data_IF_342711426226
#
_entry.id   IF_342711426226
#
_cell.length_a   1.000
_cell.length_b   1.000
_cell.length_c   1.000
_cell.angle_alpha   90.00
_cell.angle_beta   90.00
_cell.angle_gamma   90.00
#
_symmetry.space_group_name_H-M   'P 1'
#
loop_
_entity.id
_entity.type
_entity.pdbx_description
1 polymer ?
#
# COMPACT_ATOMS: atom_id res chain seq x y z
N UNK A 1 21.91 3.63 14.29
CA UNK A 1 20.85 4.78 13.85
C UNK A 1 20.68 4.49 12.03
N UNK A 2 19.40 4.99 11.55
CA UNK A 2 18.73 5.17 10.46
C UNK A 2 19.07 6.23 9.86
N UNK A 3 20.28 5.96 8.61
CA UNK A 3 20.67 7.35 8.06
C UNK A 3 19.85 7.96 7.60
N UNK A 4 19.22 9.42 7.65
CA UNK A 4 18.02 9.93 6.79
C UNK A 4 18.86 11.00 5.83
N UNK A 5 18.77 10.70 4.26
CA UNK A 5 19.24 11.74 3.98
C UNK A 5 18.71 13.02 3.46
N UNK A 6 19.47 14.11 3.69
CA UNK A 6 18.34 15.38 3.89
C UNK A 6 18.27 16.19 2.31
N UNK A 7 19.63 15.64 1.39
CA UNK A 7 19.09 15.94 0.05
C UNK A 7 19.19 14.60 -1.09
N UNK A 8 18.94 15.02 -2.27
CA UNK A 8 18.85 13.83 -3.20
C UNK A 8 20.10 13.09 -3.29
N UNK A 9 19.65 11.79 -3.59
CA UNK A 9 21.33 11.15 -3.41
C UNK A 9 21.97 11.20 -4.93
N UNK A 10 22.46 12.26 -5.42
CA UNK A 10 22.66 12.52 -7.39
C UNK A 10 23.69 11.14 -7.84
N UNK A 11 23.34 10.38 -8.49
CA UNK A 11 24.00 9.38 -8.98
C UNK A 11 23.81 8.08 -8.02
N UNK A 12 23.66 8.09 -7.06
CA UNK A 12 23.13 6.53 -6.60
C UNK A 12 21.64 5.89 -6.74
N UNK A 13 21.63 4.86 -6.88
CA UNK A 13 20.24 3.83 -7.05
C UNK A 13 19.35 4.38 -5.96
N UNK A 14 18.13 4.69 -5.79
CA UNK A 14 17.10 4.91 -4.82
C UNK A 14 15.94 4.04 -5.37
N UNK A 15 15.92 3.19 -4.16
CA UNK A 15 14.48 2.31 -4.45
C UNK A 15 13.22 3.33 -4.02
N UNK A 16 12.21 3.05 -4.16
CA UNK A 16 10.56 3.85 -4.61
C UNK A 16 9.83 2.89 -4.27
N UNK A 17 8.92 2.78 -3.10
CA UNK A 17 7.77 2.22 -3.40
C UNK A 17 6.97 2.89 -4.21
N UNK A 18 6.69 2.21 -4.89
CA UNK A 18 5.90 2.81 -5.99
C UNK A 18 3.95 2.45 -5.83
N UNK A 19 3.19 3.30 -6.09
CA UNK A 19 1.92 3.27 -5.78
C UNK A 19 1.08 3.30 -7.50
N UNK A 20 2.14 4.11 -8.13
CA UNK A 20 1.53 4.61 -9.75
C UNK A 20 0.57 5.92 -8.89
N UNK A 21 0.45 6.08 -7.95
CA UNK A 21 -0.37 7.60 -7.67
C UNK A 21 0.48 9.11 -8.10
N UNK A 22 -0.19 9.67 -8.10
CA UNK A 22 0.91 10.96 -8.92
C UNK A 22 1.61 11.63 -7.31
N UNK A 23 1.60 11.08 -6.07
CA UNK A 23 2.85 11.63 -5.67
C UNK A 23 4.34 11.06 -5.48
N UNK A 24 4.05 9.61 -5.72
CA UNK A 24 4.99 8.46 -6.21
C UNK A 24 5.56 8.76 -7.82
N UNK A 25 4.58 8.91 -8.27
CA UNK A 25 4.71 9.39 -10.00
C UNK A 25 6.05 10.60 -10.39
N UNK A 26 5.23 11.62 -9.72
CA UNK A 26 6.11 13.26 -9.55
C UNK A 26 7.53 12.50 -8.91
N UNK A 27 7.51 12.09 -8.05
CA UNK A 27 9.07 11.92 -7.09
C UNK A 27 9.93 10.89 -7.80
N UNK A 28 9.63 10.12 -8.77
CA UNK A 28 10.01 9.27 -9.48
C UNK A 28 10.85 10.33 -10.68
N UNK A 29 9.88 10.70 -11.37
CA UNK A 29 10.18 11.20 -12.50
C UNK A 29 11.15 12.74 -11.97
N UNK A 30 11.44 13.25 -10.99
CA UNK A 30 11.74 14.49 -10.50
C UNK A 30 13.03 13.72 -9.79
N UNK A 31 13.62 12.69 -9.22
CA UNK A 31 14.46 12.12 -9.48
C UNK A 31 15.45 11.60 -9.90
N UNK A 32 14.70 11.35 -11.17
CA UNK A 32 15.50 11.02 -12.35
C UNK A 32 16.07 12.24 -13.05
N UNK A 33 15.48 13.12 -12.93
CA UNK A 33 15.52 14.51 -13.65
C UNK A 33 17.17 14.88 -13.11
N UNK A 34 16.54 14.96 -11.70
CA UNK A 34 17.71 15.71 -11.03
C UNK A 34 19.08 14.78 -11.03
N UNK A 35 19.23 13.53 -11.75
CA UNK A 35 20.38 12.69 -11.55
C UNK A 35 20.38 11.26 -10.68
N UNK A 36 19.24 11.07 -9.68
CA UNK A 36 19.49 9.83 -8.92
C UNK A 36 18.61 8.84 -9.92
N UNK A 37 19.33 7.70 -9.81
CA UNK A 37 18.51 6.56 -10.71
C UNK A 37 17.46 5.47 -9.66
N UNK A 38 16.44 6.13 -10.50
CA UNK A 38 15.20 5.35 -9.26
C UNK A 38 15.33 3.84 -10.03
N UNK A 39 14.83 2.87 -8.95
CA UNK A 39 14.13 1.42 -9.15
C UNK A 39 12.78 1.90 -8.25
N UNK A 40 12.08 1.40 -8.68
CA UNK A 40 10.85 1.57 -8.47
C UNK A 40 10.31 -0.08 -7.79
N UNK A 41 9.71 -0.45 -6.83
CA UNK A 41 9.30 -1.53 -5.78
C UNK A 41 7.61 -1.13 -6.07
N UNK A 42 6.60 -2.08 -6.41
CA UNK A 42 5.33 -2.07 -6.21
C UNK A 42 4.83 -4.00 -5.42
N UNK A 43 4.02 -3.22 -4.62
CA UNK A 43 3.62 -4.10 -3.77
C UNK A 43 2.20 -4.75 -4.46
N UNK A 44 2.26 -6.26 -4.38
CA UNK A 44 1.36 -6.73 -4.84
C UNK A 44 0.70 -6.99 -2.91
N UNK A 45 -0.27 -6.83 -3.01
CA UNK A 45 -1.19 -7.17 -1.15
C UNK A 45 -2.76 -7.69 -1.48
N UNK A 46 -2.93 -8.53 -3.15
CA UNK A 46 -4.02 -8.37 -3.45
C UNK A 46 -5.31 -7.06 -2.86
N UNK A 47 -4.90 -6.23 -3.24
CA UNK A 47 -5.90 -4.83 -3.46
C UNK A 47 -6.49 -5.46 -4.38
N UNK A 48 -8.05 -5.01 -4.07
CA UNK A 48 -9.39 -5.51 -4.94
C UNK A 48 -9.63 -3.84 -5.77
N UNK A 49 -9.15 -3.40 -5.79
CA UNK A 49 -9.51 -1.97 -6.03
C UNK A 49 -8.10 -2.03 -7.63
N UNK A 50 -7.66 -2.83 -7.59
CA UNK A 50 -6.47 -2.55 -8.55
C UNK A 50 -6.66 -3.38 -9.80
N UNK A 51 -7.39 -2.99 -11.12
CA UNK A 51 -7.44 -3.43 -12.53
C UNK A 51 -6.26 -4.17 -13.00
N UNK A 52 -5.41 -3.40 -13.30
CA UNK A 52 -4.33 -3.87 -14.12
C UNK A 52 -2.62 -3.89 -13.01
N UNK A 53 -2.39 -4.98 -12.12
CA UNK A 53 -1.33 -5.06 -11.51
C UNK A 53 0.10 -4.54 -12.62
N UNK A 54 0.22 -5.51 -13.34
CA UNK A 54 1.48 -4.70 -14.73
C UNK A 54 1.64 -3.91 -15.44
N UNK A 55 0.20 -3.34 -15.48
CA UNK A 55 0.30 -1.59 -15.54
C UNK A 55 1.43 -0.88 -14.60
N UNK A 56 1.36 -1.07 -13.43
CA UNK A 56 2.22 -0.25 -12.68
C UNK A 56 4.05 0.40 -12.48
N UNK A 57 4.31 -1.42 -12.75
CA UNK A 57 6.02 -0.98 -13.24
C UNK A 57 6.15 -0.13 -14.84
N UNK A 58 4.98 -1.16 -15.62
CA UNK A 58 5.33 -0.58 -17.07
C UNK A 58 5.20 1.43 -17.02
N UNK A 59 4.55 1.99 -16.17
CA UNK A 59 4.07 3.43 -15.65
C UNK A 59 5.32 3.86 -14.98
N UNK A 60 5.79 3.06 -13.65
CA UNK A 60 7.44 3.39 -13.50
C UNK A 60 8.45 3.41 -14.58
N UNK A 61 8.59 2.91 -15.30
CA UNK A 61 9.72 2.94 -16.47
C UNK A 61 9.12 4.16 -17.72
N UNK A 62 8.20 4.31 -18.00
CA UNK A 62 8.09 5.86 -18.59
C UNK A 62 8.43 6.71 -18.54
N UNK A 63 8.25 7.15 -16.78
CA UNK A 63 8.64 7.87 -15.89
C UNK A 63 10.00 7.85 -15.24
N UNK A 64 10.82 7.08 -15.91
CA UNK A 64 12.16 6.73 -15.90
C UNK A 64 12.74 6.32 -14.67
N UNK A 65 12.17 5.35 -14.42
CA UNK A 65 12.70 4.61 -13.45
C UNK A 65 13.49 3.32 -13.97
N UNK A 66 15.01 3.02 -14.13
CA UNK A 66 16.26 1.93 -14.29
C UNK A 66 15.22 0.65 -14.26
N UNK A 67 14.63 0.52 -13.70
CA UNK A 67 14.04 -0.78 -12.98
C UNK A 67 13.08 -0.95 -12.16
N UNK A 68 11.86 -1.90 -12.64
CA UNK A 68 10.82 -1.58 -11.69
C UNK A 68 10.02 -3.22 -11.96
N UNK A 69 9.92 -3.21 -10.44
CA UNK A 69 9.35 -4.49 -10.17
C UNK A 69 7.98 -4.98 -9.39
N UNK A 70 6.98 -5.71 -9.48
CA UNK A 70 6.27 -6.12 -9.12
C UNK A 70 6.42 -7.01 -8.10
N UNK A 71 6.63 -6.81 -6.70
CA UNK A 71 6.69 -7.88 -5.51
C UNK A 71 5.60 -8.84 -5.24
N UNK A 72 5.49 -9.80 -5.26
CA UNK A 72 4.20 -10.71 -4.50
C UNK A 72 4.52 -10.68 -3.18
N UNK A 73 3.56 -9.78 -2.56
CA UNK A 73 3.59 -9.76 -1.07
C UNK A 73 2.07 -10.84 -0.41
N UNK A 74 1.25 -11.21 -1.28
CA UNK A 74 0.03 -11.63 -0.75
C UNK A 74 -0.08 -13.11 -0.01
N UNK A 75 1.31 -13.57 -0.27
CA UNK A 75 1.65 -15.08 0.72
C UNK A 75 1.96 -14.87 2.40
N UNK A 76 2.71 -13.78 1.98
CA UNK A 76 3.51 -13.01 3.74
C UNK A 76 2.43 -12.21 4.59
N UNK A 77 1.24 -11.51 3.60
CA UNK A 77 0.79 -10.86 4.12
C UNK A 77 -0.74 -12.05 4.62
N UNK A 78 -0.73 -12.62 4.04
CA UNK A 78 -1.60 -13.67 4.54
C UNK A 78 -1.24 -14.22 6.17
N UNK A 79 0.20 -14.74 5.86
CA UNK A 79 1.14 -15.45 6.64
C UNK A 79 0.51 -14.04 8.45
N UNK A 80 0.74 -13.47 8.09
CA UNK A 80 1.09 -12.23 9.03
C UNK A 80 -0.06 -12.03 9.90
N UNK A 81 -1.37 -11.89 8.67
CA UNK A 81 -2.60 -12.31 9.31
C UNK A 81 -3.54 -13.03 9.93
N UNK A 82 -2.96 -14.15 9.67
CA UNK A 82 -2.49 -15.22 10.54
C UNK A 82 -2.32 -15.14 11.88
N UNK A 83 -0.92 -14.89 12.22
CA UNK A 83 -0.55 -14.53 13.08
C UNK A 83 -0.71 -13.18 14.22
N UNK A 84 -1.74 -12.25 13.44
CA UNK A 84 -2.80 -11.17 13.94
C UNK A 84 -3.69 -11.67 14.87
N UNK A 85 -4.51 -12.92 13.95
CA UNK A 85 -5.62 -13.54 14.50
C UNK A 85 -5.43 -14.26 15.82
N UNK A 86 -3.96 -15.03 15.88
CA UNK A 86 -3.96 -16.09 16.70
C UNK A 86 -3.35 -15.06 18.21
N UNK A 87 -2.82 -13.42 17.72
CA UNK A 87 -2.59 -13.02 18.77
C UNK A 87 -3.81 -11.93 18.84
N UNK A 88 -5.04 -11.76 18.41
CA UNK A 88 -6.31 -10.51 18.75
C UNK A 88 -5.09 -9.19 18.44
N UNK A 89 -4.63 -9.35 17.45
CA UNK A 89 -3.62 -8.21 17.55
C UNK A 89 -4.46 -6.97 16.04
N UNK A 90 -5.82 -7.63 15.77
CA UNK A 90 -6.86 -6.77 15.47
C UNK A 90 -7.58 -6.19 15.60
N UNK A 91 -7.74 -6.51 16.70
CA UNK A 91 -8.83 -5.36 17.84
C UNK A 91 -8.58 -4.23 18.29
N UNK A 92 -8.65 -3.17 17.77
CA UNK A 92 -8.16 -1.79 18.45
C UNK A 92 -9.44 -1.28 18.82
N UNK A 93 -9.48 -0.50 20.29
CA UNK A 93 -10.78 -0.13 20.99
C UNK A 93 -10.24 1.48 20.90
N UNK A 94 -11.43 2.17 20.52
CA UNK A 94 -11.09 3.69 20.57
C UNK A 94 -12.74 4.42 20.78
N UNK A 95 -12.19 4.99 22.19
CA UNK A 95 -13.66 5.85 22.62
C UNK A 95 -14.58 4.54 22.46
N UNK A 96 -14.49 3.27 23.24
CA UNK A 96 -15.56 2.06 23.71
C UNK A 96 -15.78 1.56 22.21
N UNK A 97 -15.30 1.88 20.98
CA UNK A 97 -15.33 1.38 19.86
C UNK A 97 -14.78 0.57 19.20
N UNK A 98 -14.49 -0.84 18.49
CA UNK A 98 -13.73 -1.70 18.36
C UNK A 98 -13.76 -1.25 16.55
N UNK A 99 -12.46 -1.65 15.99
CA UNK A 99 -12.79 -1.25 14.28
C UNK A 99 -11.36 -2.26 14.03
N UNK A 100 -11.15 -2.89 12.82
CA UNK A 100 -10.33 -3.62 12.48
C UNK A 100 -9.51 -2.54 11.64
N UNK A 101 -8.24 -2.24 11.57
CA UNK A 101 -7.14 -1.79 11.26
C UNK A 101 -6.46 -2.65 10.36
N UNK A 102 -6.26 -3.09 8.85
CA UNK A 102 -5.04 -3.96 8.74
C UNK A 102 -4.53 -3.18 7.67
N UNK A 103 -4.17 -1.67 7.57
CA UNK A 103 -3.29 -0.77 7.09
C UNK A 103 -2.08 -0.77 7.80
N UNK A 104 -1.48 -1.00 9.03
CA UNK A 104 -0.10 -1.18 9.82
C UNK A 104 0.15 -2.84 9.41
N UNK A 105 -0.28 -3.88 9.22
CA UNK A 105 0.12 -4.95 8.65
C UNK A 105 0.98 -5.15 7.27
N UNK A 106 -0.01 -4.25 6.48
CA UNK A 106 -0.22 -4.10 4.97
C UNK A 106 1.47 -3.36 4.78
N UNK A 107 1.21 -2.31 5.79
CA UNK A 107 2.48 -1.48 6.01
C UNK A 107 3.85 -2.01 6.34
N UNK A 108 3.77 -3.07 7.36
CA UNK A 108 4.93 -4.05 7.86
C UNK A 108 5.77 -4.93 6.39
N UNK A 109 4.49 -5.52 5.51
CA UNK A 109 4.95 -6.26 4.75
C UNK A 109 5.38 -6.05 3.32
N UNK A 110 5.07 -4.86 3.42
CA UNK A 110 5.09 -3.69 2.24
C UNK A 110 7.01 -3.26 2.60
N UNK A 111 7.29 -2.98 3.83
CA UNK A 111 8.51 -2.54 3.90
C UNK A 111 9.40 -3.86 3.71
N UNK A 112 8.98 -4.78 4.59
CA UNK A 112 9.82 -5.75 4.79
C UNK A 112 10.27 -6.31 2.95
N UNK A 113 9.80 -6.93 2.51
CA UNK A 113 9.12 -7.65 1.50
C UNK A 113 10.17 -6.65 0.08
N UNK A 114 9.87 -5.33 -0.18
CA UNK A 114 10.01 -4.39 -1.06
C UNK A 114 11.62 -4.22 -0.76
N UNK A 115 12.46 -4.24 0.39
CA UNK A 115 13.79 -4.14 1.13
C UNK A 115 14.44 -5.33 0.90
N UNK A 116 13.41 -6.30 0.40
CA UNK A 116 14.44 -7.31 0.52
C UNK A 116 14.36 -7.81 -1.43
N UNK A 117 13.76 -7.01 -2.07
CA UNK A 117 13.86 -6.91 -3.26
C UNK A 117 14.78 -6.16 -3.81
N UNK A 118 14.97 -5.25 -2.92
CA UNK A 118 15.88 -4.32 -3.07
C UNK A 118 17.38 -4.29 -3.05
N UNK A 119 17.68 -5.28 -1.72
CA UNK A 119 18.98 -6.25 -1.86
C UNK A 119 19.03 -6.87 -3.02
N UNK A 120 18.41 -7.48 -3.47
CA UNK A 120 18.57 -8.38 -4.56
C UNK A 120 18.86 -7.64 -6.10
N UNK A 121 18.27 -6.38 -6.11
CA UNK A 121 18.97 -5.86 -6.93
C UNK A 121 20.19 -4.57 -6.44
N UNK A 122 20.97 -4.73 -5.41
CA UNK A 122 21.83 -3.75 -4.59
C UNK A 122 21.52 -2.29 -4.97
N UNK A 123 20.52 -2.15 -4.08
CA UNK A 123 19.52 -1.02 -3.67
C UNK A 123 19.45 -0.60 -2.47
N UNK A 124 20.66 0.37 -1.67
CA UNK A 124 20.41 0.51 -0.24
C UNK A 124 20.22 1.64 0.30
N UNK A 125 19.12 2.55 -0.55
CA UNK A 125 18.99 3.80 -0.47
C UNK A 125 16.62 3.58 -0.12
N UNK A 126 16.19 3.81 0.19
CA UNK A 126 14.76 3.43 0.52
C UNK A 126 14.11 5.07 0.43
N UNK A 127 12.81 4.80 -0.55
CA UNK A 127 12.15 6.38 -1.29
C UNK A 127 10.69 5.84 -0.73
N UNK A 128 9.63 6.80 -0.67
CA UNK A 128 8.15 6.52 -0.97
C UNK A 128 8.20 8.15 -1.01
N UNK A 129 6.66 7.89 -1.39
CA UNK A 129 5.58 8.99 -1.54
C UNK A 129 5.12 9.79 -0.15
N UNK A 130 5.87 8.81 0.98
CA UNK A 130 4.77 9.98 2.19
C UNK A 130 5.09 11.13 2.70
N UNK A 131 3.97 11.96 2.69
CA UNK A 131 4.25 13.25 3.21
C UNK A 131 4.00 13.52 5.11
N UNK A 132 5.16 14.16 5.06
CA UNK A 132 5.73 14.42 6.38
C UNK A 132 4.57 14.93 7.76
N UNK A 133 3.13 15.03 7.41
CA UNK A 133 2.32 14.95 8.11
C UNK A 133 1.45 13.66 8.63
N UNK A 134 1.84 12.56 7.42
CA UNK A 134 1.20 11.07 7.68
C UNK A 134 1.87 10.26 8.00
N UNK A 135 0.97 9.68 9.00
CA UNK A 135 1.52 8.12 9.74
C UNK A 135 2.61 7.59 8.92
N UNK A 136 2.88 7.37 7.70
CA UNK A 136 3.44 6.13 6.88
C UNK A 136 4.99 6.86 6.62
N UNK A 137 5.17 8.17 7.07
CA UNK A 137 6.41 8.81 6.96
C UNK A 137 7.74 8.03 7.13
N UNK A 138 7.02 7.39 8.72
CA UNK A 138 8.12 6.69 9.24
C UNK A 138 8.09 5.15 9.21
N UNK A 139 6.74 4.44 9.19
CA UNK A 139 6.30 3.31 9.29
C UNK A 139 7.41 2.67 7.74
N UNK A 140 6.60 2.62 6.68
CA UNK A 140 7.72 1.92 5.90
C UNK A 140 9.32 1.52 6.13
N UNK A 141 9.97 2.53 6.36
CA UNK A 141 11.16 2.62 6.46
C UNK A 141 11.64 1.61 7.72
N UNK A 142 10.89 2.23 9.12
CA UNK A 142 11.01 1.07 10.15
C UNK A 142 10.54 -0.35 9.73
N UNK A 143 9.94 -0.80 9.42
CA UNK A 143 10.16 -1.90 8.43
C UNK A 143 11.31 -2.45 7.81
N UNK A 144 10.99 -1.96 7.39
CA UNK A 144 12.33 -1.93 5.96
C UNK A 144 14.27 -2.50 6.61
N UNK A 145 13.83 -1.94 8.29
CA UNK A 145 14.97 -1.50 8.96
C UNK A 145 15.45 -3.13 9.29
N UNK A 146 13.70 -3.88 8.96
CA UNK A 146 14.32 -5.15 10.05
C UNK A 146 14.94 -6.14 9.13
N UNK A 147 14.56 -5.94 8.05
CA UNK A 147 15.46 -6.26 6.52
C UNK A 147 16.67 -6.16 6.29
N UNK A 148 16.86 -4.85 6.64
CA UNK A 148 18.06 -4.24 5.83
C UNK A 148 18.61 -3.21 7.14
N UNK A 149 19.52 -3.56 8.12
CA UNK A 149 19.96 -2.70 8.70
C UNK A 149 20.35 -1.39 8.93
N UNK A 150 21.34 -1.51 7.68
CA UNK A 150 22.41 -0.49 6.85
C UNK A 150 21.53 0.25 6.22
N UNK A 151 20.31 -0.22 5.93
CA UNK A 151 19.55 0.98 4.82
C UNK A 151 19.65 2.10 5.31
N UNK A 152 20.18 3.16 3.76
CA UNK A 152 19.53 5.02 3.87
C UNK A 152 18.29 5.25 3.61
N UNK A 153 17.82 5.97 3.86
CA UNK A 153 16.69 6.60 3.97
C UNK A 153 16.56 8.40 3.05
N UNK A 154 15.96 8.25 1.79
CA UNK A 154 15.94 9.44 1.22
C UNK A 154 14.31 9.40 0.98
N UNK A 155 13.64 10.59 1.60
CA UNK A 155 12.31 10.96 1.58
C UNK A 155 12.02 12.27 1.13
N UNK A 156 11.39 12.05 -0.68
CA UNK A 156 11.09 13.55 -0.95
C UNK A 156 10.55 14.37 -0.53
N UNK A 157 9.22 14.29 0.33
CA UNK A 157 8.66 15.30 1.34
C UNK A 157 9.39 15.97 2.30
N UNK A 158 11.15 14.68 2.70
CA UNK A 158 11.89 15.96 3.72
C UNK A 158 12.91 16.42 2.87
N UNK A 159 12.68 16.75 1.81
CA UNK A 159 14.08 17.55 0.68
C UNK A 159 13.24 18.49 0.41
N UNK A 160 14.02 19.62 0.92
CA UNK A 160 13.59 21.28 0.49
C UNK A 160 13.02 21.51 -0.74
N UNK A 161 14.60 21.30 -1.77
CA UNK A 161 14.62 21.31 -3.10
C UNK A 161 13.00 20.55 -3.79
N UNK A 162 12.90 19.50 -2.92
CA UNK A 162 11.40 18.64 -3.91
C UNK A 162 10.28 19.45 -3.71
N UNK A 163 10.29 19.85 -2.09
CA UNK A 163 9.23 20.97 -1.77
C UNK A 163 8.79 21.85 -2.04
N UNK A 164 9.95 22.76 -2.67
CA UNK A 164 9.76 23.99 -3.26
C UNK A 164 9.44 24.15 -5.16
N UNK A 165 9.52 22.97 -5.55
CA UNK A 165 9.49 22.73 -6.80
C UNK A 165 8.02 21.96 -7.28
N UNK A 166 7.45 21.03 -5.93
CA UNK A 166 6.63 19.96 -6.17
C UNK A 166 5.70 20.07 -4.81
N UNK A 167 5.61 20.69 -4.27
CA UNK A 167 5.36 21.01 -2.68
C UNK A 167 3.34 20.61 -2.69
N UNK A 168 2.42 20.83 -4.03
CA UNK A 168 1.43 20.84 -3.98
C UNK A 168 1.00 19.55 -4.75
N UNK A 169 -0.18 19.01 -5.00
CA UNK A 169 -0.76 18.71 -6.16
C UNK A 169 -0.92 19.28 -6.92
N UNK A 170 -1.20 20.56 -7.30
CA UNK A 170 -1.28 21.39 -8.50
C UNK A 170 -0.20 21.10 -9.22
N UNK A 171 1.29 21.73 -8.49
CA UNK A 171 2.59 21.20 -8.84
C UNK A 171 2.94 20.02 -9.64
N UNK A 172 3.02 19.14 -8.86
CA UNK A 172 2.96 17.88 -9.75
C UNK A 172 2.53 17.39 -10.10
N UNK A 173 0.92 17.54 -10.36
CA UNK A 173 0.30 17.72 -11.77
C UNK A 173 0.86 18.17 -12.99
N UNK A 174 0.73 19.67 -12.65
CA UNK A 174 1.54 20.46 -13.91
C UNK A 174 2.96 19.87 -14.30
N UNK A 175 3.61 19.75 -13.59
CA UNK A 175 5.02 18.75 -14.18
C UNK A 175 4.85 17.42 -14.59
N UNK A 176 4.52 16.84 -14.52
CA UNK A 176 3.81 15.32 -14.95
C UNK A 176 3.45 15.93 -16.65
N UNK A 177 2.32 16.64 -16.23
CA UNK A 177 1.67 17.43 -17.49
C UNK A 177 2.99 17.95 -18.93
N UNK A 178 3.79 18.63 -18.36
CA UNK A 178 4.99 19.29 -19.07
C UNK A 178 5.93 18.45 -19.55
N UNK A 179 5.86 17.19 -18.69
CA UNK A 179 6.87 16.13 -19.50
C UNK A 179 6.23 15.04 -20.50
N UNK A 180 4.70 15.28 -20.87
CA UNK A 180 4.00 14.79 -21.54
C UNK A 180 3.58 13.77 -21.05
N UNK A 181 2.97 13.18 -19.79
CA UNK A 181 2.87 12.09 -19.08
C UNK A 181 1.13 12.93 -18.79
N UNK A 182 -0.14 12.52 -19.30
CA UNK A 182 -1.36 13.14 -19.26
C UNK A 182 -1.90 12.41 -17.63
N UNK A 183 -1.63 12.92 -16.72
CA UNK A 183 -1.58 12.46 -15.34
C UNK A 183 -3.39 14.01 -15.49
N UNK A 184 -4.51 12.77 -15.44
CA UNK A 184 -5.98 13.35 -14.86
C UNK A 184 -6.33 13.61 -13.91
N UNK A 185 -6.13 14.61 -12.92
CA UNK A 185 -6.64 14.60 -12.05
C UNK A 185 -8.25 14.28 -11.74
N UNK A 186 -8.62 13.34 -11.68
CA UNK A 186 -10.05 13.18 -11.35
C UNK A 186 -10.64 13.28 -10.17
N UNK A 187 -11.26 14.63 -10.36
CA UNK A 187 -12.23 15.08 -9.26
C UNK A 187 -13.03 14.10 -8.20
N UNK A 188 -13.42 12.71 -8.65
CA UNK A 188 -14.17 11.64 -8.05
C UNK A 188 -12.99 10.94 -7.23
N UNK A 189 -12.07 11.28 -6.97
CA UNK A 189 -10.77 10.19 -5.89
C UNK A 189 -11.19 11.46 -4.67
N UNK A 190 -11.78 11.69 -4.33
CA UNK A 190 -11.94 12.37 -2.86
C UNK A 190 -11.41 11.32 -1.76
N UNK A 191 -11.48 10.11 -1.88
CA UNK A 191 -10.70 9.42 -0.80
C UNK A 191 -9.72 8.82 -1.26
N UNK A 192 -8.28 8.99 -0.70
CA UNK A 192 -7.51 8.34 -0.72
C UNK A 192 -7.67 6.69 0.16
N UNK A 193 -7.21 5.91 -0.49
CA UNK A 193 -7.74 4.32 -0.37
C UNK A 193 -6.52 3.49 -0.15
N UNK A 194 -6.42 2.72 0.95
CA UNK A 194 -5.25 1.34 1.61
C UNK A 194 -6.02 0.63 1.53
N UNK A 195 -5.93 -0.44 0.34
CA UNK A 195 -6.62 -1.48 0.73
C UNK A 195 -5.70 -2.97 0.21
N UNK A 196 -5.86 -3.85 0.64
CA UNK A 196 -5.15 -5.24 0.62
C UNK A 196 -6.10 -6.53 0.20
N UNK A 197 -5.69 -7.31 0.72
CA UNK A 197 -6.80 -8.74 0.64
C UNK A 197 -7.27 -8.90 2.05
N UNK A 198 -7.03 -8.25 3.30
CA UNK A 198 -7.34 -8.45 4.46
C UNK A 198 -8.53 -7.44 4.66
N UNK A 199 -8.28 -6.39 3.93
CA UNK A 199 -9.08 -4.81 4.33
C UNK A 199 -8.77 -3.85 3.87
N UNK A 200 -9.90 -2.66 3.68
CA UNK A 200 -9.44 -1.88 2.78
C UNK A 200 -9.73 -0.24 4.14
N UNK A 201 -8.98 0.64 3.79
CA UNK A 201 -9.52 1.87 5.14
C UNK A 201 -9.53 3.09 4.02
N UNK A 202 -10.52 4.35 4.31
CA UNK A 202 -10.67 5.19 3.29
C UNK A 202 -9.92 6.36 4.26
N UNK A 203 -9.49 7.38 3.61
CA UNK A 203 -9.00 8.54 4.39
C UNK A 203 -9.47 9.79 3.33
N UNK A 204 -9.56 11.13 3.65
CA UNK A 204 -9.86 12.56 3.07
C UNK A 204 -10.06 13.35 3.99
N UNK A 205 -9.55 14.42 3.13
CA UNK A 205 -9.74 15.67 3.90
C UNK A 205 -10.71 16.36 4.38
N UNK A 206 -12.11 15.66 4.40
CA UNK A 206 -13.64 15.92 4.46
C UNK A 206 -13.65 15.37 6.52
N UNK A 207 -12.44 14.39 6.57
CA UNK A 207 -12.71 13.64 7.41
C UNK A 207 -11.55 14.35 8.86
N UNK A 208 -10.94 15.63 8.34
CA UNK A 208 -9.92 16.18 8.77
C UNK A 208 -10.49 16.99 9.82
N UNK A 209 -12.01 17.46 9.48
CA UNK A 209 -13.15 18.39 10.28
C UNK A 209 -13.89 17.45 10.78
N UNK A 210 -14.00 17.72 12.36
CA UNK A 210 -14.45 16.74 13.17
C UNK A 210 -15.61 16.67 13.38
N UNK A 211 -16.34 17.61 12.71
CA UNK A 211 -17.88 17.38 12.30
C UNK A 211 -18.14 16.76 10.87
N UNK A 212 -17.18 16.32 10.35
CA UNK A 212 -17.75 15.84 9.27
C UNK A 212 -17.60 14.18 9.44
N UNK A 213 -18.75 13.76 8.94
CA UNK A 213 -18.67 11.88 8.69
C UNK A 213 -18.40 11.24 7.98
N UNK A 214 -18.06 9.89 7.15
CA UNK A 214 -17.58 9.48 6.36
C UNK A 214 -18.96 9.13 5.22
N UNK A 215 -18.73 10.00 4.11
CA UNK A 215 -19.56 9.37 3.37
C UNK A 215 -18.91 8.29 2.49
N UNK A 216 -19.28 7.03 2.70
CA UNK A 216 -18.83 6.65 1.69
C UNK A 216 -20.06 6.15 0.31
N UNK A 217 -19.00 6.35 -0.26
CA UNK A 217 -19.45 6.24 -1.49
C UNK A 217 -19.89 5.22 -2.57
N UNK A 218 -18.71 4.06 -2.20
CA UNK A 218 -18.86 2.64 -2.93
C UNK A 218 -17.93 1.85 -1.76
N UNK A 219 -18.05 0.82 -1.21
CA UNK A 219 -17.30 -0.32 -0.57
C UNK A 219 -16.57 -1.04 -1.50
N UNK A 220 -15.16 -0.77 -1.27
CA UNK A 220 -14.17 -1.85 -2.13
C UNK A 220 -14.12 -3.14 -1.48
N UNK A 221 -14.51 -3.05 -0.72
CA UNK A 221 -14.80 -4.59 0.00
C UNK A 221 -15.84 -4.78 0.65
N UNK A 222 -16.20 -5.94 1.14
CA UNK A 222 -17.82 -5.91 1.45
C UNK A 222 -18.92 -5.70 0.63
N UNK A 223 -20.66 -5.55 1.21
CA UNK A 223 -21.56 -4.78 0.76
C UNK A 223 -22.22 -4.33 1.21
N UNK A 224 -22.43 -3.30 0.14
CA UNK A 224 -23.44 -2.05 0.60
C UNK A 224 -24.75 -2.22 0.86
N UNK A 225 -24.94 -3.02 2.13
CA UNK A 225 -26.43 -3.42 2.28
C UNK A 225 -27.51 -2.20 2.97
N UNK A 226 -27.11 -0.82 2.87
CA UNK A 226 -28.16 0.15 2.86
C UNK A 226 -28.39 0.18 1.45
N UNK A 227 -27.99 0.32 0.41
CA UNK A 227 -28.55 0.20 -1.41
C UNK A 227 -29.47 -0.72 -1.25
N UNK A 228 -30.86 -0.24 -1.81
CA UNK A 228 -32.25 -0.78 -1.81
C UNK A 228 -32.03 -2.18 -3.00
N UNK A 229 -30.94 -1.61 -4.01
CA UNK A 229 -30.76 -2.95 -4.91
C UNK A 229 -30.15 -3.87 -4.69
N UNK A 230 -29.62 -3.33 -3.51
CA UNK A 230 -28.99 -4.72 -2.89
C UNK A 230 -29.45 -5.92 -2.16
N UNK A 231 -29.32 -6.83 -2.89
CA UNK A 231 -29.97 -8.37 -2.21
C UNK A 231 -28.98 -9.43 -1.72
N UNK A 232 -29.04 -9.49 -0.32
CA UNK A 232 -28.11 -10.16 0.76
C UNK A 232 -29.11 -11.74 0.85
N UNK A 233 -28.57 -12.94 0.31
CA UNK A 233 -28.95 -13.93 0.97
C UNK A 233 -28.45 -14.70 1.94
N UNK A 234 -29.28 -15.23 3.13
CA UNK A 234 -28.26 -16.25 4.51
C UNK A 234 -27.61 -16.79 3.14
N UNK A 235 -26.24 -16.85 4.33
CA UNK A 235 -25.38 -18.20 3.56
C UNK A 235 -24.79 -18.82 5.03
N UNK A 236 -24.18 -19.82 5.02
CA UNK A 236 -23.68 -20.53 5.98
C UNK A 236 -22.30 -20.93 5.54
N UNK A 237 -21.31 -20.19 6.33
CA UNK A 237 -20.00 -20.65 6.09
C UNK A 237 -19.33 -21.29 7.59
N UNK A 238 -18.80 -22.38 6.90
CA UNK A 238 -18.09 -22.96 8.21
C UNK A 238 -16.83 -23.20 8.44
N UNK A 239 -15.69 -22.52 9.23
CA UNK A 239 -14.69 -22.42 9.00
C UNK A 239 -13.43 -23.60 10.32
N UNK A 240 -13.26 -24.43 9.77
CA UNK A 240 -12.42 -25.09 10.85
C UNK A 240 -11.21 -24.88 11.24
N UNK A 241 -10.82 -24.61 12.52
CA UNK A 241 -9.61 -24.24 13.41
C UNK A 241 -8.93 -25.45 13.78
N UNK A 242 -7.40 -25.25 13.91
CA UNK A 242 -6.65 -25.34 14.09
C UNK A 242 -5.72 -24.92 14.96
N UNK A 243 -5.07 -24.73 16.30
CA UNK A 243 -4.45 -24.03 17.25
C UNK A 243 -4.70 -22.70 16.74
N UNK A 244 -5.72 -22.07 16.50
CA UNK A 244 -6.20 -20.85 15.73
C UNK A 244 -5.83 -20.59 14.55
N UNK A 245 -5.22 -21.61 13.83
CA UNK A 245 -5.22 -21.06 12.32
C UNK A 245 -6.17 -21.85 11.70
N UNK A 246 -6.86 -20.85 10.62
CA UNK A 246 -8.51 -21.60 9.89
C UNK A 246 -7.84 -22.66 8.65
N UNK A 247 -8.00 -23.89 8.89
CA UNK A 247 -7.33 -24.79 8.35
C UNK A 247 -7.98 -25.60 7.21
N UNK A 248 -9.67 -25.33 7.09
CA UNK A 248 -10.77 -25.81 6.35
C UNK A 248 -11.63 -24.97 6.31
N UNK A 249 -12.74 -24.59 4.99
CA UNK A 249 -13.86 -24.32 4.59
C UNK A 249 -14.44 -24.78 4.15
N UNK A 250 -16.32 -24.46 4.66
CA UNK A 250 -17.47 -24.95 3.52
C UNK A 250 -18.10 -24.16 3.79
N UNK A 251 -18.70 -23.73 2.42
CA UNK A 251 -19.54 -23.04 1.72
C UNK A 251 -20.62 -23.23 1.27
N UNK A 252 -21.86 -23.24 2.21
CA UNK A 252 -23.20 -23.59 1.43
C UNK A 252 -23.79 -24.72 2.56
N UNK A 253 -25.32 -24.88 2.20
CA UNK A 253 -25.86 -26.03 2.44
C UNK A 253 -25.46 -27.31 2.05
N UNK A 254 -25.08 -27.57 1.18
CA UNK A 254 -24.64 -29.18 -0.25
C UNK A 254 -24.38 -29.95 1.18
N UNK A 255 -25.20 -31.14 1.22
CA UNK A 255 -24.71 -32.30 2.38
C UNK A 255 -23.67 -33.16 1.45
N UNK A 256 -22.62 -32.97 2.23
CA UNK A 256 -21.54 -33.94 1.35
C UNK A 256 -20.24 -33.62 0.69
N UNK A 257 -19.88 -32.30 0.44
CA UNK A 257 -18.73 -31.77 0.22
C UNK A 257 -17.60 -31.52 0.87
N UNK A 258 -16.51 -32.20 0.56
CA UNK A 258 -15.36 -32.16 1.54
C UNK A 258 -14.94 -30.59 1.64
N UNK A 259 -13.94 -30.69 2.68
CA UNK A 259 -14.13 -29.36 3.02
C UNK A 259 -12.73 -29.00 2.15
N UNK A 260 -12.86 -28.05 1.66
CA UNK A 260 -11.10 -27.47 0.70
C UNK A 260 -10.67 -27.26 1.48
N UNK A 261 -9.03 -27.65 1.52
CA UNK A 261 -8.22 -27.28 2.29
C UNK A 261 -7.94 -25.62 2.36
N UNK A 262 -8.14 -24.56 2.84
CA UNK A 262 -8.02 -23.33 2.76
C UNK A 262 -6.67 -23.23 1.86
N UNK A 263 -7.01 -22.85 0.63
CA UNK A 263 -5.87 -22.86 -0.01
C UNK A 263 -4.78 -21.27 0.01
N UNK A 264 -5.19 -20.85 1.29
CA UNK A 264 -4.41 -19.36 2.00
C UNK A 264 -2.67 -19.73 2.18
N UNK A 265 -2.90 -21.09 2.27
CA UNK A 265 -1.40 -21.37 2.48
C UNK A 265 -0.05 -21.98 1.47
N UNK A 266 -1.23 -21.86 0.13
CA UNK A 266 0.01 -22.10 -0.87
C UNK A 266 0.88 -22.98 -1.13
N UNK A 267 0.78 -24.81 -1.55
CA UNK A 267 2.04 -24.82 -1.64
C UNK A 267 2.41 -24.57 -2.92
#
# INVERSE_FOLDING_TARGET
MSTILEHLPVGQKVGIAFSGGLDTSAALHWMRKKGAIPYAYTANLGQPDEPDYDAIPRKAMEYGAEKARLVDCRKQLAHEGIAAMQCGAFHISTAGVTYFNTTPLGRAVTGTMLVAAMKEDDVHIWGDGSTFKGNDIERFYRYGLLTNPALRIYKPWLDQAFIDELGGRAEMSAFMTAAGFGYKMSAEKAYSTDSNMLGATHEAKDLENLNSGIRIVNPIMGVAFWKPEVEIKPEEVRVRFEDGQPVAQKVGAAPRRKYRAAALLGK
#
